data_IF_827209607301
#
_entry.id   IF_827209607301
#
_cell.length_a   1.000
_cell.length_b   1.000
_cell.length_c   1.000
_cell.angle_alpha   90.00
_cell.angle_beta   90.00
_cell.angle_gamma   90.00
#
_symmetry.space_group_name_H-M   'P 1'
#
loop_
_entity.id
_entity.type
_entity.pdbx_description
1 polymer ?
#
# COMPACT_ATOMS: atom_id res chain seq x y z
N UNK A 1 -24.69 -59.78 -2.51
CA UNK A 1 -24.67 -59.56 -1.03
C UNK A 1 -23.11 -58.73 -1.07
N UNK A 2 -22.12 -58.76 -1.89
CA UNK A 2 -20.53 -58.10 -2.15
C UNK A 2 -20.91 -56.82 -2.34
N UNK A 3 -21.00 -56.46 -3.15
CA UNK A 3 -21.82 -54.87 -3.64
C UNK A 3 -22.14 -53.96 -2.65
N UNK A 4 -23.27 -54.66 -1.46
CA UNK A 4 -23.82 -53.90 -0.70
C UNK A 4 -22.93 -53.39 0.21
N UNK A 5 -21.89 -54.37 1.05
CA UNK A 5 -20.75 -54.47 2.02
C UNK A 5 -19.79 -53.36 1.12
N UNK A 6 -19.69 -53.46 -0.27
CA UNK A 6 -18.09 -52.65 0.12
C UNK A 6 -19.10 -51.16 -0.64
N UNK A 7 -20.32 -50.97 -0.93
CA UNK A 7 -21.20 -49.50 -0.58
C UNK A 7 -20.91 -49.13 0.75
N UNK A 8 -21.40 -49.69 2.08
CA UNK A 8 -20.96 -49.48 3.31
C UNK A 8 -19.78 -48.75 3.63
N UNK A 9 -18.78 -49.80 3.25
CA UNK A 9 -17.45 -49.77 3.73
C UNK A 9 -16.77 -48.45 2.70
N UNK A 10 -17.40 -48.04 1.78
CA UNK A 10 -17.21 -46.96 1.43
C UNK A 10 -17.94 -45.17 1.70
N UNK A 11 -18.82 -45.74 1.97
CA UNK A 11 -20.23 -44.85 2.60
C UNK A 11 -19.34 -44.12 4.34
N UNK A 12 -18.60 -45.32 4.89
CA UNK A 12 -18.08 -45.03 6.06
C UNK A 12 -16.91 -44.64 5.88
N UNK A 13 -16.10 -44.70 5.39
CA UNK A 13 -14.58 -44.36 4.95
C UNK A 13 -14.99 -42.72 4.19
N UNK A 14 -15.91 -42.69 3.34
CA UNK A 14 -16.30 -41.39 2.95
C UNK A 14 -17.25 -40.46 4.56
N UNK A 15 -17.89 -40.79 5.19
CA UNK A 15 -18.46 -39.90 6.01
C UNK A 15 -17.14 -40.08 7.06
N UNK A 16 -16.03 -40.66 7.35
CA UNK A 16 -14.85 -40.34 8.37
C UNK A 16 -14.08 -39.36 7.68
N UNK A 17 -14.20 -39.06 6.09
CA UNK A 17 -13.31 -38.03 5.33
C UNK A 17 -13.80 -37.12 5.27
N UNK A 18 -15.36 -36.75 5.39
CA UNK A 18 -16.16 -35.64 4.97
C UNK A 18 -15.91 -34.44 6.15
N UNK A 19 -15.31 -33.08 5.91
CA UNK A 19 -15.01 -32.34 6.82
C UNK A 19 -16.14 -31.90 7.26
N UNK A 20 -16.32 -31.31 8.74
CA UNK A 20 -17.84 -30.82 9.08
C UNK A 20 -18.31 -29.58 8.29
N UNK A 21 -19.13 -30.00 8.05
CA UNK A 21 -20.36 -29.29 7.28
C UNK A 21 -19.79 -27.76 7.67
N UNK A 22 -20.01 -26.99 6.69
CA UNK A 22 -18.88 -25.43 6.37
C UNK A 22 -20.15 -24.69 7.43
N UNK A 23 -19.71 -24.31 8.22
CA UNK A 23 -20.59 -23.23 9.41
C UNK A 23 -21.44 -22.73 8.16
N UNK A 24 -22.26 -21.90 8.78
CA UNK A 24 -23.11 -20.66 7.77
C UNK A 24 -22.11 -18.99 8.14
N UNK A 25 -22.25 -18.24 7.45
CA UNK A 25 -21.58 -17.09 7.29
C UNK A 25 -21.80 -16.47 8.60
N UNK A 26 -20.90 -15.87 10.03
CA UNK A 26 -21.52 -16.21 10.98
C UNK A 26 -20.14 -14.77 11.58
N UNK A 27 -20.83 -13.94 11.64
CA UNK A 27 -19.82 -13.21 12.41
C UNK A 27 -18.94 -13.17 13.35
N UNK A 28 -18.83 -13.84 13.81
CA UNK A 28 -17.83 -14.81 14.92
C UNK A 28 -16.40 -15.09 13.80
N UNK A 29 -17.37 -16.26 12.67
CA UNK A 29 -15.86 -16.76 11.91
C UNK A 29 -15.66 -15.47 10.91
N UNK A 30 -16.50 -14.05 10.03
CA UNK A 30 -15.78 -12.67 9.98
C UNK A 30 -14.96 -12.42 10.53
N UNK A 31 -15.63 -11.75 12.32
CA UNK A 31 -14.28 -11.60 12.81
C UNK A 31 -13.09 -12.31 13.22
N UNK A 32 -13.27 -13.68 13.22
CA UNK A 32 -11.81 -14.46 13.69
C UNK A 32 -11.05 -14.75 12.72
N UNK A 33 -11.91 -14.23 10.92
CA UNK A 33 -10.94 -13.97 9.89
C UNK A 33 -9.89 -12.60 9.89
N UNK A 34 -11.05 -11.38 10.41
CA UNK A 34 -10.38 -10.43 10.02
C UNK A 34 -9.22 -10.26 11.54
N UNK A 35 -9.61 -10.75 12.26
CA UNK A 35 -8.38 -11.16 13.59
C UNK A 35 -7.30 -11.46 13.40
N UNK A 36 -6.95 -12.53 11.86
CA UNK A 36 -6.45 -13.11 11.63
C UNK A 36 -5.45 -12.08 10.99
N UNK A 37 -5.65 -10.96 10.22
CA UNK A 37 -4.77 -10.51 9.44
C UNK A 37 -4.15 -9.54 10.31
N UNK A 38 -5.15 -8.63 11.20
CA UNK A 38 -4.33 -7.97 12.44
C UNK A 38 -2.90 -8.23 13.04
N UNK A 39 -2.12 -7.23 13.37
CA UNK A 39 -1.12 -7.57 13.99
C UNK A 39 -1.49 -8.66 15.54
N UNK A 40 -0.41 -9.17 16.12
CA UNK A 40 -0.49 -10.27 16.87
C UNK A 40 0.72 -10.13 17.63
N UNK A 41 0.58 -9.89 19.20
CA UNK A 41 1.78 -10.35 20.42
C UNK A 41 2.33 -11.46 20.14
N UNK A 42 3.47 -12.25 20.53
CA UNK A 42 3.98 -13.36 21.01
C UNK A 42 2.55 -14.20 21.32
N UNK A 43 2.25 -14.12 22.40
CA UNK A 43 1.07 -14.90 22.97
C UNK A 43 -0.51 -14.71 22.06
N UNK A 44 -0.30 -14.08 20.96
CA UNK A 44 -1.60 -14.50 19.59
C UNK A 44 -2.66 -13.48 20.16
N UNK A 45 -2.50 -12.42 21.20
CA UNK A 45 -3.70 -11.37 21.67
C UNK A 45 -3.05 -10.31 20.30
N UNK A 46 -4.22 -9.78 20.05
CA UNK A 46 -4.06 -8.52 19.13
C UNK A 46 -2.93 -6.90 19.85
N UNK A 47 -2.68 -6.91 18.94
CA UNK A 47 -1.76 -5.62 19.47
C UNK A 47 -2.29 -4.52 19.91
N UNK A 48 -2.41 -3.81 21.28
CA UNK A 48 -3.17 -2.95 21.69
C UNK A 48 -3.30 -1.86 20.94
N UNK A 49 -4.01 -0.89 20.98
CA UNK A 49 -3.95 0.59 19.82
C UNK A 49 -3.24 1.56 21.58
N UNK A 50 -2.54 0.88 22.43
CA UNK A 50 -2.16 1.31 23.45
C UNK A 50 -0.62 0.78 23.59
N UNK A 51 -0.22 0.04 22.61
CA UNK A 51 1.47 -0.37 22.45
C UNK A 51 2.53 0.57 22.31
N UNK A 52 3.60 0.81 23.02
CA UNK A 52 4.26 1.24 22.74
C UNK A 52 5.10 1.49 20.87
N UNK A 53 5.45 2.60 21.03
CA UNK A 53 6.32 2.95 19.22
C UNK A 53 6.76 1.91 18.81
N UNK A 54 7.63 1.32 19.82
CA UNK A 54 9.02 0.07 20.06
C UNK A 54 7.85 -1.57 19.58
N UNK A 55 7.40 -1.37 20.35
CA UNK A 55 6.33 -2.91 20.22
C UNK A 55 6.11 -3.01 18.56
N UNK A 56 5.05 -1.38 18.74
CA UNK A 56 4.48 -1.48 17.05
C UNK A 56 5.36 -1.90 16.53
N UNK A 57 6.61 -1.46 16.40
CA UNK A 57 7.66 -1.21 15.16
C UNK A 57 8.19 -2.85 15.12
N UNK A 58 8.20 -3.66 15.98
CA UNK A 58 8.74 -4.89 15.85
C UNK A 58 7.63 -5.74 15.48
N UNK A 59 6.23 -5.57 15.72
CA UNK A 59 5.41 -6.55 14.67
C UNK A 59 4.56 -6.05 13.69
N UNK A 60 4.73 -4.89 13.04
CA UNK A 60 4.34 -4.49 11.97
C UNK A 60 5.11 -3.87 11.00
N UNK A 61 6.46 -4.12 11.35
CA UNK A 61 7.89 -3.69 10.61
C UNK A 61 8.10 -2.14 10.33
N UNK A 62 9.26 -1.92 10.18
CA UNK A 62 10.13 -0.60 10.04
C UNK A 62 8.67 0.53 8.99
N UNK A 63 8.69 -0.22 7.96
CA UNK A 63 8.39 0.61 7.19
C UNK A 63 6.82 1.69 7.25
N UNK A 64 5.84 0.89 8.03
CA UNK A 64 4.52 0.89 8.45
C UNK A 64 4.76 1.68 9.58
N UNK A 65 5.58 1.32 10.61
CA UNK A 65 6.09 1.94 11.77
C UNK A 65 6.29 3.70 11.50
N UNK A 66 7.60 3.76 10.75
CA UNK A 66 7.87 5.41 9.84
C UNK A 66 6.61 6.20 9.69
N UNK A 67 5.89 4.96 8.40
CA UNK A 67 4.75 5.80 7.94
C UNK A 67 3.69 6.43 9.34
N UNK A 68 3.51 5.30 10.02
CA UNK A 68 2.65 6.23 11.20
C UNK A 68 2.61 6.95 12.33
N UNK A 69 4.35 7.13 12.26
CA UNK A 69 5.20 7.92 12.86
C UNK A 69 4.51 9.13 11.94
N UNK A 70 5.11 9.26 10.76
CA UNK A 70 4.93 10.22 10.25
C UNK A 70 3.12 10.93 9.95
N UNK A 71 2.73 10.03 10.09
CA UNK A 71 0.94 10.20 9.79
C UNK A 71 1.00 11.47 11.54
N UNK A 72 1.09 10.86 12.83
CA UNK A 72 1.10 11.35 14.05
C UNK A 72 1.41 12.41 14.00
N UNK A 73 3.05 12.67 13.27
CA UNK A 73 3.30 14.14 13.38
C UNK A 73 2.78 14.80 12.79
N UNK A 74 2.26 14.87 11.79
CA UNK A 74 1.84 15.75 10.60
C UNK A 74 0.31 15.59 11.14
N UNK A 75 -0.64 14.92 12.09
CA UNK A 75 -1.20 15.36 12.81
C UNK A 75 -1.34 16.38 13.84
N UNK A 76 -0.71 16.05 14.23
CA UNK A 76 0.09 17.33 15.58
C UNK A 76 0.14 18.93 14.95
N UNK A 77 1.20 18.38 13.86
CA UNK A 77 1.23 19.76 13.20
C UNK A 77 -0.16 20.58 12.61
N UNK A 78 -0.84 19.94 11.72
CA UNK A 78 -2.12 20.36 11.65
C UNK A 78 -3.37 20.88 12.53
N UNK A 79 -3.27 19.89 13.63
CA UNK A 79 -3.83 20.11 14.84
C UNK A 79 -2.90 21.70 15.28
N UNK A 80 -1.72 21.77 15.26
CA UNK A 80 -1.10 23.17 15.69
C UNK A 80 -1.70 24.51 14.69
N UNK A 81 -1.06 24.44 13.38
CA UNK A 81 -1.58 24.95 12.45
C UNK A 81 -3.10 25.43 13.11
N UNK A 82 -4.06 24.56 13.34
CA UNK A 82 -5.60 24.84 12.65
C UNK A 82 -5.80 26.06 14.22
N UNK A 83 -5.10 25.58 15.60
CA UNK A 83 -5.09 26.20 16.45
C UNK A 83 -4.34 27.62 16.54
N UNK A 84 -3.54 27.94 15.75
CA UNK A 84 -2.39 28.98 15.27
C UNK A 84 -3.57 30.01 14.20
N UNK A 85 -3.86 29.34 13.61
CA UNK A 85 -4.36 30.35 11.93
C UNK A 85 -6.04 30.53 11.97
N UNK A 86 -6.37 29.19 12.14
CA UNK A 86 -7.81 28.83 11.61
C UNK A 86 -8.68 29.22 12.97
N UNK A 87 -8.60 28.89 14.13
CA UNK A 87 -9.15 29.36 15.25
C UNK A 87 -9.34 31.32 15.54
N UNK A 88 -8.31 31.83 15.00
CA UNK A 88 -8.41 33.26 15.46
C UNK A 88 -9.05 34.02 14.32
N UNK A 89 -8.90 33.57 12.94
CA UNK A 89 -9.76 33.89 11.56
C UNK A 89 -10.99 33.50 11.91
N UNK A 90 -11.54 32.36 12.67
CA UNK A 90 -12.74 31.67 12.77
C UNK A 90 -13.52 33.03 13.97
N UNK A 91 -12.99 33.14 14.67
CA UNK A 91 -13.13 34.15 15.73
C UNK A 91 -13.33 35.72 15.43
N UNK A 92 -12.20 35.88 14.64
CA UNK A 92 -11.94 37.66 13.75
C UNK A 92 -13.19 37.36 12.99
N UNK A 93 -13.64 36.57 12.19
CA UNK A 93 -14.73 36.28 11.22
C UNK A 93 -16.51 36.20 11.79
N UNK A 94 -16.23 35.74 12.67
CA UNK A 94 -17.24 35.53 14.02
C UNK A 94 -17.68 36.75 14.25
N UNK A 95 -17.09 37.46 14.85
CA UNK A 95 -16.95 38.82 15.59
C UNK A 95 -17.87 39.54 15.04
N UNK A 96 -18.00 39.82 13.85
CA UNK A 96 -19.27 40.75 13.02
C UNK A 96 -17.88 41.43 12.27
N UNK A 97 -16.93 41.68 12.43
CA UNK A 97 -15.87 42.72 11.73
C UNK A 97 -16.08 42.76 9.77
N UNK A 98 -17.07 42.30 10.00
CA UNK A 98 -16.89 41.71 8.09
C UNK A 98 -17.19 42.95 7.52
N UNK A 99 -16.26 43.25 6.60
CA UNK A 99 -16.24 43.99 5.92
C UNK A 99 -16.71 45.63 5.85
N UNK A 100 -15.69 46.46 6.77
CA UNK A 100 -16.38 47.77 6.35
C UNK A 100 -14.79 48.00 5.48
N UNK A 101 -14.81 47.25 3.91
CA UNK A 101 -14.54 47.75 3.13
C UNK A 101 -15.37 49.01 2.37
N UNK A 102 -14.68 50.28 2.93
CA UNK A 102 -15.37 51.67 2.34
C UNK A 102 -15.16 51.32 0.67
N UNK A 103 -16.07 50.04 -0.17
CA UNK A 103 -15.94 50.08 -1.57
C UNK A 103 -14.52 49.75 -2.17
N UNK A 104 -14.11 48.45 -2.60
CA UNK A 104 -13.06 47.95 -2.85
C UNK A 104 -12.72 48.48 -4.34
N UNK A 105 -13.38 49.33 -4.62
CA UNK A 105 -13.68 50.19 -6.20
C UNK A 105 -13.80 51.24 -5.61
N UNK A 106 -13.30 52.11 -4.14
CA UNK A 106 -13.42 53.38 -3.87
C UNK A 106 -12.57 54.11 -4.39
N UNK A 107 -12.92 55.35 -5.37
CA UNK A 107 -11.96 56.33 -6.14
C UNK A 107 -10.81 56.92 -6.38
N UNK A 108 -10.25 56.42 -5.26
CA UNK A 108 -8.67 56.85 -5.01
C UNK A 108 -7.89 55.50 -5.06
N UNK A 109 -7.90 54.65 -4.68
CA UNK A 109 -7.02 53.06 -5.31
C UNK A 109 -7.09 53.45 -7.07
N UNK A 110 -8.30 53.61 -7.51
CA UNK A 110 -8.47 53.65 -9.17
C UNK A 110 -7.82 55.32 -9.66
N UNK A 111 -7.43 56.01 -8.59
CA UNK A 111 -6.62 57.56 -8.90
C UNK A 111 -5.47 57.62 -8.85
N UNK A 112 -4.82 56.68 -8.27
CA UNK A 112 -3.60 56.63 -8.10
C UNK A 112 -2.96 55.73 -9.20
N UNK A 113 -3.72 54.56 -10.32
CA UNK A 113 -3.49 53.87 -11.39
C UNK A 113 -3.46 55.15 -12.48
N UNK A 114 -4.32 56.33 -12.33
CA UNK A 114 -4.84 56.96 -13.45
C UNK A 114 -3.17 58.08 -14.33
N UNK A 115 -1.90 58.43 -13.02
CA UNK A 115 -0.97 59.10 -13.58
C UNK A 115 0.13 58.47 -14.22
N UNK A 116 0.12 56.74 -14.25
CA UNK A 116 1.33 56.32 -14.50
C UNK A 116 1.24 55.80 -16.19
N UNK A 117 1.58 56.70 -17.51
CA UNK A 117 1.59 56.34 -18.98
C UNK A 117 1.39 54.97 -19.80
N UNK A 118 2.15 54.05 -18.97
CA UNK A 118 2.30 52.41 -19.28
C UNK A 118 1.53 51.47 -19.22
N UNK A 119 0.49 51.36 -20.50
CA UNK A 119 -0.66 50.51 -20.18
C UNK A 119 -0.67 49.29 -19.88
N UNK A 120 1.14 48.76 -20.35
CA UNK A 120 1.22 47.11 -20.00
C UNK A 120 1.43 47.41 -18.36
N UNK A 121 2.10 48.32 -17.84
CA UNK A 121 2.31 47.71 -16.15
C UNK A 121 1.15 48.00 -15.46
N UNK A 122 0.09 48.90 -15.52
CA UNK A 122 -1.47 48.98 -15.17
C UNK A 122 -1.81 47.51 -15.20
N UNK A 123 -1.97 47.13 -16.28
CA UNK A 123 -2.65 45.26 -16.76
C UNK A 123 -2.21 44.55 -16.05
N UNK A 124 -0.71 43.94 -15.43
CA UNK A 124 -0.05 43.33 -14.81
C UNK A 124 -0.25 43.99 -13.30
N UNK A 125 -0.18 44.81 -12.96
CA UNK A 125 -0.47 45.47 -11.47
C UNK A 125 -2.13 45.24 -10.97
N UNK A 126 -2.98 45.52 -11.73
CA UNK A 126 -3.89 45.30 -11.85
C UNK A 126 -4.84 43.83 -11.78
N UNK A 127 -4.13 43.14 -12.65
CA UNK A 127 -4.36 41.51 -12.95
C UNK A 127 -3.52 40.88 -11.72
N UNK A 128 -2.60 41.95 -10.89
CA UNK A 128 -2.11 40.75 -9.45
C UNK A 128 -2.70 41.38 -8.57
N UNK A 129 -3.20 42.33 -8.34
CA UNK A 129 -4.14 42.77 -7.15
C UNK A 129 -5.30 41.99 -7.55
N UNK A 130 -5.78 41.63 -8.28
CA UNK A 130 -7.31 41.04 -8.40
C UNK A 130 -6.95 39.51 -8.34
N UNK A 131 -5.48 39.06 -8.82
CA UNK A 131 -5.24 37.57 -8.24
C UNK A 131 -4.57 37.21 -6.95
N UNK A 132 -4.43 38.30 -6.24
CA UNK A 132 -3.62 38.31 -5.02
C UNK A 132 -5.25 39.13 -4.14
N UNK A 133 -6.09 39.48 -4.26
CA UNK A 133 -7.41 39.52 -4.07
C UNK A 133 -8.12 38.39 -3.73
N UNK A 134 -8.49 37.46 -4.69
CA UNK A 134 -9.17 36.96 -5.07
C UNK A 134 -8.59 35.15 -4.04
N UNK A 135 -6.79 35.29 -4.49
CA UNK A 135 -6.84 34.55 -3.51
C UNK A 135 -6.72 34.84 -2.02
N UNK A 136 -6.72 35.83 -1.57
CA UNK A 136 -6.45 36.11 -0.25
C UNK A 136 -8.59 35.63 0.02
N UNK A 137 -9.24 36.73 -0.79
CA UNK A 137 -10.38 36.37 -0.22
C UNK A 137 -10.44 34.99 0.10
N UNK A 138 -10.45 34.15 -1.19
CA UNK A 138 -10.66 32.67 -1.30
C UNK A 138 -9.74 31.45 -0.18
N UNK A 139 -8.77 32.02 0.24
CA UNK A 139 -7.93 31.17 1.37
C UNK A 139 -8.62 31.91 2.50
N UNK A 140 -8.70 32.93 3.16
CA UNK A 140 -8.52 33.22 4.30
C UNK A 140 -10.04 33.85 5.36
N UNK A 141 -11.14 34.31 4.25
CA UNK A 141 -12.66 34.75 4.11
C UNK A 141 -12.38 36.36 4.54
N UNK A 142 -13.35 36.75 4.69
CA UNK A 142 -13.52 38.35 3.86
C UNK A 142 -13.54 39.15 5.46
N UNK A 143 -11.86 39.30 5.70
CA UNK A 143 -11.29 40.73 6.31
C UNK A 143 -11.24 41.22 6.47
N UNK A 144 -11.72 42.74 6.04
CA UNK A 144 -11.50 43.76 6.11
C UNK A 144 -10.42 44.49 6.56
N UNK A 145 -9.15 44.34 6.62
CA UNK A 145 -7.74 44.68 7.20
C UNK A 145 -7.63 46.21 6.77
N UNK A 146 -8.67 46.67 7.23
CA UNK A 146 -8.13 48.60 7.49
C UNK A 146 -7.33 48.99 8.30
N UNK A 147 -6.76 48.08 9.60
CA UNK A 147 -5.81 48.08 10.45
C UNK A 147 -4.61 47.48 9.97
N UNK A 148 -3.40 48.06 9.79
CA UNK A 148 -2.12 48.04 9.69
C UNK A 148 -1.99 46.85 10.83
N UNK A 149 -2.44 46.59 12.23
CA UNK A 149 -1.90 45.66 13.04
C UNK A 149 -2.39 44.66 13.13
N UNK A 150 -3.95 43.82 11.95
CA UNK A 150 -4.36 42.88 11.58
C UNK A 150 -3.65 42.01 10.07
N UNK A 151 -3.25 43.13 9.42
CA UNK A 151 -2.52 42.63 8.42
C UNK A 151 -0.60 42.76 9.08
N UNK A 152 -0.47 42.79 9.83
CA UNK A 152 0.78 42.38 10.47
C UNK A 152 0.49 41.23 11.34
N UNK A 153 -0.37 41.27 12.56
CA UNK A 153 -0.71 39.97 12.41
C UNK A 153 -0.57 38.82 11.76
N UNK A 154 -1.68 38.89 10.93
CA UNK A 154 -1.89 37.67 9.54
C UNK A 154 0.19 37.49 8.90
N UNK A 155 0.24 38.33 8.05
CA UNK A 155 2.15 38.44 7.81
C UNK A 155 2.68 37.19 9.00
N UNK A 156 2.44 37.56 9.92
CA UNK A 156 3.12 36.89 11.46
C UNK A 156 2.82 35.73 11.65
N UNK A 157 1.47 35.73 11.34
CA UNK A 157 1.09 33.81 11.10
C UNK A 157 1.50 33.36 10.21
N UNK A 158 1.38 34.30 8.92
CA UNK A 158 1.58 33.13 8.02
C UNK A 158 3.23 32.88 7.82
N UNK A 159 4.05 33.76 7.91
CA UNK A 159 5.51 33.39 8.19
C UNK A 159 5.62 32.65 9.54
N UNK A 160 5.19 32.76 10.80
CA UNK A 160 5.79 31.80 12.01
C UNK A 160 4.97 30.20 11.26
N UNK A 161 3.99 29.81 10.60
CA UNK A 161 3.44 28.54 9.90
C UNK A 161 4.13 28.11 8.84
N UNK A 162 4.46 28.89 7.87
CA UNK A 162 5.58 28.78 6.91
C UNK A 162 7.12 28.05 7.66
N UNK A 163 7.69 28.69 9.01
CA UNK A 163 9.05 28.57 8.93
C UNK A 163 8.68 26.86 10.06
N UNK A 164 7.89 27.27 11.01
CA UNK A 164 7.01 25.66 11.64
C UNK A 164 7.21 24.28 10.95
N UNK A 165 6.50 24.53 9.44
CA UNK A 165 6.78 24.05 8.16
C UNK A 165 7.80 23.15 7.61
N UNK A 166 8.59 24.72 7.59
CA UNK A 166 10.50 24.26 7.23
C UNK A 166 11.16 23.25 8.35
N UNK A 167 10.68 23.84 9.74
CA UNK A 167 11.41 22.68 10.97
C UNK A 167 10.60 21.76 10.66
N UNK A 168 9.52 21.36 10.75
CA UNK A 168 8.85 19.95 10.84
C UNK A 168 9.58 19.03 10.06
N UNK A 169 9.72 19.46 8.28
CA UNK A 169 9.99 19.14 7.16
C UNK A 169 11.40 18.66 7.85
N UNK A 170 12.09 19.77 8.00
CA UNK A 170 13.62 19.30 8.07
C UNK A 170 14.19 18.41 9.42
N UNK A 171 12.71 18.16 10.68
CA UNK A 171 13.10 17.22 11.76
C UNK A 171 12.54 15.57 11.67
N UNK A 172 11.75 16.18 10.43
CA UNK A 172 11.34 13.89 9.90
C UNK A 172 11.62 13.79 8.68
N UNK A 173 12.78 14.45 8.29
CA UNK A 173 14.11 14.24 7.50
C UNK A 173 15.04 13.51 8.31
N UNK A 174 15.23 14.31 9.09
CA UNK A 174 16.52 13.70 10.12
C UNK A 174 16.19 12.89 10.86
N UNK A 175 14.66 12.57 11.34
CA UNK A 175 14.22 11.29 12.34
C UNK A 175 13.91 10.22 11.19
N UNK A 176 13.25 10.10 10.09
CA UNK A 176 13.48 9.11 9.14
C UNK A 176 14.81 8.54 8.70
N UNK A 177 15.75 9.11 8.42
CA UNK A 177 17.26 8.93 8.28
C UNK A 177 17.86 8.31 9.98
N UNK A 178 17.83 8.42 10.56
CA UNK A 178 18.16 7.94 11.93
C UNK A 178 17.40 6.86 12.05
N UNK A 179 16.00 6.39 12.15
CA UNK A 179 15.44 5.38 12.32
C UNK A 179 15.68 4.09 11.19
N UNK A 180 15.85 4.58 9.95
CA UNK A 180 16.42 3.54 8.37
C UNK A 180 17.91 3.52 9.18
N UNK A 181 18.67 3.97 9.57
CA UNK A 181 19.86 3.56 10.12
C UNK A 181 19.94 2.64 11.27
N UNK A 182 18.89 2.66 12.13
CA UNK A 182 18.59 1.91 12.97
C UNK A 182 18.55 0.59 12.34
N UNK A 183 17.43 0.33 11.56
CA UNK A 183 16.59 -0.64 10.58
C UNK A 183 17.58 -0.92 10.38
N UNK A 184 18.75 -0.58 8.86
CA UNK A 184 20.13 -1.02 8.46
C UNK A 184 20.77 -2.00 9.86
N UNK A 185 20.89 -1.29 10.44
CA UNK A 185 22.18 -2.25 11.51
C UNK A 185 21.72 -3.36 12.68
N UNK A 186 20.41 -3.12 12.60
CA UNK A 186 19.82 -4.36 13.37
C UNK A 186 19.03 -5.76 12.83
N UNK A 187 19.11 -6.02 11.25
CA UNK A 187 18.34 -6.80 10.13
C UNK A 187 19.50 -7.28 9.22
N UNK A 188 20.29 -8.20 9.23
CA UNK A 188 21.15 -8.74 7.81
C UNK A 188 20.03 -9.65 7.16
N UNK A 189 19.82 -8.72 5.97
CA UNK A 189 18.85 -9.54 4.93
C UNK A 189 19.62 -10.18 4.01
N UNK A 190 18.68 -10.95 3.09
CA UNK A 190 19.62 -11.79 1.78
C UNK A 190 20.20 -10.78 0.84
N UNK A 191 19.22 -9.41 1.15
CA UNK A 191 19.52 -8.14 -0.33
C UNK A 191 20.76 -7.62 0.10
N UNK A 192 21.10 -7.97 1.64
CA UNK A 192 22.86 -7.20 1.66
C UNK A 192 23.86 -8.08 1.40
N UNK A 193 23.78 -9.06 0.88
CA UNK A 193 24.62 -10.13 0.58
C UNK A 193 24.63 -10.25 -0.87
N UNK A 194 23.30 -9.68 -1.43
CA UNK A 194 22.66 -10.02 -2.62
C UNK A 194 22.83 -8.84 -4.23
N UNK A 195 23.66 -8.54 -5.07
CA UNK A 195 23.86 -7.42 -5.47
C UNK A 195 23.25 -7.84 -7.24
N UNK A 196 22.17 -7.30 -7.76
CA UNK A 196 22.09 -7.44 -9.20
C UNK A 196 22.52 -7.09 -10.22
N UNK A 197 22.92 -7.59 -11.11
CA UNK A 197 24.10 -7.65 -12.20
C UNK A 197 23.05 -7.83 -13.57
N UNK A 198 23.24 -6.52 -14.38
CA UNK A 198 22.55 -6.16 -15.06
C UNK A 198 23.05 -6.32 -16.80
N UNK A 199 22.71 -6.48 -17.55
CA UNK A 199 23.81 -6.37 -18.85
C UNK A 199 24.92 -7.71 -19.20
N UNK A 200 24.36 -8.58 -18.67
CA UNK A 200 25.43 -9.78 -18.85
C UNK A 200 25.66 -9.91 -20.48
N UNK A 201 26.50 -10.79 -20.75
CA UNK A 201 26.73 -10.79 -22.30
C UNK A 201 26.07 -12.13 -22.60
N UNK A 202 25.58 -12.26 -23.96
CA UNK A 202 24.72 -13.51 -24.21
C UNK A 202 25.10 -14.83 -24.00
N UNK A 203 26.82 -14.78 -23.97
CA UNK A 203 27.36 -16.07 -23.70
C UNK A 203 27.32 -16.40 -22.38
N UNK A 204 27.01 -15.54 -21.24
CA UNK A 204 27.02 -15.72 -20.12
C UNK A 204 25.77 -16.36 -19.37
N UNK A 205 26.02 -17.72 -19.75
CA UNK A 205 24.58 -18.58 -19.77
C UNK A 205 24.68 -19.62 -18.59
N UNK A 206 26.20 -19.55 -18.06
CA UNK A 206 26.42 -20.94 -17.09
C UNK A 206 26.60 -19.51 -15.71
N UNK A 207 26.16 -20.33 -14.51
CA UNK A 207 26.33 -19.55 -13.44
C UNK A 207 27.94 -19.90 -12.74
N UNK A 208 28.36 -21.17 -13.19
CA UNK A 208 30.07 -21.05 -12.95
C UNK A 208 31.07 -20.34 -13.47
N UNK A 209 30.45 -19.68 -14.85
CA UNK A 209 31.34 -18.69 -15.27
C UNK A 209 30.96 -17.51 -14.60
N UNK A 210 29.82 -16.79 -14.17
CA UNK A 210 29.83 -15.70 -13.62
C UNK A 210 30.25 -16.05 -12.23
N UNK A 211 30.19 -16.88 -11.57
CA UNK A 211 30.94 -17.09 -9.79
C UNK A 211 31.86 -16.86 -10.10
N UNK A 212 33.24 -17.71 -11.06
CA UNK A 212 34.59 -16.89 -11.71
C UNK A 212 34.79 -15.65 -11.54
N UNK A 213 33.90 -15.12 -12.32
CA UNK A 213 33.50 -13.78 -13.02
C UNK A 213 33.67 -12.85 -11.64
N UNK A 214 32.91 -13.46 -11.16
CA UNK A 214 32.90 -12.52 -9.62
C UNK A 214 33.07 -12.70 -8.52
N UNK A 215 34.42 -13.96 -8.75
CA UNK A 215 35.42 -13.97 -7.46
C UNK A 215 35.72 -12.94 -6.90
N UNK A 216 36.46 -11.96 -7.76
CA UNK A 216 37.31 -11.22 -7.74
C UNK A 216 36.78 -9.86 -6.72
N UNK A 217 35.35 -9.68 -6.80
CA UNK A 217 35.09 -8.83 -5.65
C UNK A 217 35.12 -9.73 -4.48
N UNK A 218 35.15 -10.88 -4.08
CA UNK A 218 34.92 -11.42 -3.08
C UNK A 218 34.27 -12.93 -3.03
N UNK A 219 34.24 -13.52 -2.14
CA UNK A 219 33.88 -15.11 -2.20
C UNK A 219 31.90 -15.31 -2.60
N UNK A 220 31.78 -15.66 -3.56
CA UNK A 220 30.83 -15.66 -4.03
C UNK A 220 30.10 -17.20 -3.70
N UNK A 221 29.04 -17.09 -2.91
CA UNK A 221 28.13 -17.98 -2.37
C UNK A 221 27.20 -18.51 -3.24
N UNK A 222 26.36 -17.89 -4.10
CA UNK A 222 25.96 -18.38 -4.94
C UNK A 222 25.10 -17.33 -6.22
N UNK A 223 25.16 -17.79 -6.98
CA UNK A 223 24.89 -16.95 -8.47
C UNK A 223 23.03 -17.77 -9.08
N UNK A 224 22.19 -16.89 -9.07
CA UNK A 224 21.05 -17.13 -9.49
C UNK A 224 20.74 -16.17 -10.88
N UNK A 225 20.90 -17.27 -11.88
CA UNK A 225 20.50 -16.34 -13.15
C UNK A 225 19.06 -16.04 -13.58
N UNK A 226 18.52 -14.89 -13.94
CA UNK A 226 17.09 -14.38 -14.38
C UNK A 226 17.16 -14.78 -15.63
N UNK A 227 15.43 -15.72 -15.80
CA UNK A 227 15.10 -16.32 -17.00
C UNK A 227 13.98 -15.86 -17.00
N UNK A 228 13.43 -16.16 -18.48
CA UNK A 228 12.48 -15.65 -19.13
C UNK A 228 11.49 -16.45 -19.10
N UNK A 229 10.48 -16.58 -18.10
CA UNK A 229 9.77 -17.23 -17.41
C UNK A 229 8.65 -16.90 -17.36
N UNK A 230 8.14 -15.63 -18.51
CA UNK A 230 6.85 -15.47 -18.70
C UNK A 230 5.36 -16.21 -18.76
N UNK A 231 6.25 -17.11 -19.43
CA UNK A 231 4.77 -17.93 -19.93
C UNK A 231 4.57 -19.34 -18.64
N UNK A 232 5.96 -19.76 -17.50
CA UNK A 232 5.54 -20.21 -16.42
C UNK A 232 4.95 -20.09 -15.50
N UNK A 233 5.37 -18.53 -15.25
CA UNK A 233 4.33 -17.48 -14.36
C UNK A 233 2.86 -17.27 -14.66
N UNK A 234 2.57 -17.37 -16.37
CA UNK A 234 1.26 -16.78 -16.20
C UNK A 234 0.56 -18.40 -16.22
N UNK A 235 1.01 -19.60 -16.05
CA UNK A 235 0.90 -20.76 -16.54
C UNK A 235 0.56 -20.79 -14.81
N UNK A 236 1.46 -20.85 -13.73
CA UNK A 236 0.80 -21.05 -12.16
C UNK A 236 0.11 -19.83 -12.25
N UNK A 237 0.00 -19.16 -12.62
CA UNK A 237 -1.63 -17.80 -12.10
C UNK A 237 -2.41 -18.48 -12.69
N UNK A 238 -3.09 -18.95 -13.47
CA UNK A 238 -3.72 -19.51 -14.24
C UNK A 238 -4.30 -21.10 -13.13
N UNK A 239 -3.04 -21.75 -12.91
CA UNK A 239 -3.42 -22.77 -12.35
C UNK A 239 -3.50 -22.66 -10.74
N UNK A 240 -3.37 -21.66 -10.31
CA UNK A 240 -4.06 -21.20 -9.08
C UNK A 240 -5.46 -20.43 -9.07
N UNK A 241 -5.83 -20.03 -10.18
CA UNK A 241 -7.30 -19.30 -10.06
C UNK A 241 -7.98 -20.90 -10.49
N UNK A 242 -7.81 -21.59 -11.23
CA UNK A 242 -8.08 -22.74 -11.23
C UNK A 242 -8.66 -23.85 -10.09
N UNK A 243 -7.67 -23.61 -9.70
CA UNK A 243 -7.49 -24.41 -7.64
C UNK A 243 -8.29 -23.69 -7.44
N UNK A 244 -8.18 -22.46 -7.19
CA UNK A 244 -9.78 -21.42 -6.03
C UNK A 244 -10.89 -21.59 -6.92
N UNK A 245 -10.83 -21.91 -8.59
CA UNK A 245 -12.52 -22.07 -8.64
C UNK A 245 -12.79 -22.82 -8.19
N UNK A 246 -12.38 -24.32 -8.76
CA UNK A 246 -12.58 -25.70 -8.28
C UNK A 246 -12.68 -25.77 -6.77
N UNK A 247 -12.24 -25.23 -5.96
CA UNK A 247 -12.42 -25.25 -4.27
C UNK A 247 -13.41 -24.45 -3.85
N UNK A 248 -13.59 -23.35 -4.18
CA UNK A 248 -15.32 -22.79 -4.67
C UNK A 248 -16.21 -23.52 -4.68
N UNK A 249 -16.36 -24.28 -6.61
CA UNK A 249 -17.33 -24.91 -6.28
C UNK A 249 -17.63 -26.78 -5.81
N UNK A 250 -16.20 -26.70 -5.43
CA UNK A 250 -16.34 -27.79 -4.37
C UNK A 250 -16.81 -27.75 -2.73
N UNK A 251 -17.04 -26.52 -2.07
CA UNK A 251 -17.24 -26.40 -1.62
C UNK A 251 -18.63 -25.99 -1.29
N UNK A 252 -19.85 -25.12 -2.68
CA UNK A 252 -20.80 -24.74 -3.12
C UNK A 252 -21.12 -26.47 -3.02
N UNK A 253 -20.94 -27.44 -3.97
CA UNK A 253 -21.54 -28.77 -3.65
C UNK A 253 -21.60 -29.15 -2.80
N UNK A 254 -20.36 -29.66 -1.16
CA UNK A 254 -20.69 -29.62 -0.26
C UNK A 254 -21.77 -29.24 0.32
N UNK A 255 -22.03 -27.69 0.51
CA UNK A 255 -22.87 -27.39 1.11
C UNK A 255 -24.39 -27.52 1.01
N UNK A 256 -24.78 -28.09 -0.82
CA UNK A 256 -25.70 -28.44 -1.39
C UNK A 256 -26.07 -29.52 -1.36
N UNK A 257 -25.10 -30.89 -0.93
CA UNK A 257 -25.26 -31.87 -0.57
C UNK A 257 -25.79 -31.47 1.57
N UNK A 258 -25.40 -31.43 2.28
CA UNK A 258 -25.71 -30.89 3.57
C UNK A 258 -27.07 -30.75 3.51
N UNK A 259 -27.50 -29.12 3.26
CA UNK A 259 -28.10 -28.86 3.03
C UNK A 259 -29.32 -29.77 2.61
N UNK A 260 -29.55 -31.16 2.10
CA UNK A 260 -30.61 -31.70 1.41
C UNK A 260 -30.32 -33.14 2.31
N UNK A 261 -29.88 -33.33 3.75
CA UNK A 261 -29.64 -34.17 4.70
C UNK A 261 -28.75 -35.45 4.06
N UNK A 262 -27.54 -34.89 3.49
CA UNK A 262 -26.78 -36.19 2.66
C UNK A 262 -26.99 -37.09 1.69
N UNK A 263 -28.65 -37.24 0.94
CA UNK A 263 -29.14 -37.51 0.35
C UNK A 263 -28.24 -36.85 -1.31
N UNK A 264 -26.94 -37.46 -2.12
CA UNK A 264 -26.32 -36.98 -2.97
C UNK A 264 -27.38 -37.71 -4.57
N UNK A 265 -27.97 -37.83 -4.53
CA UNK A 265 -28.87 -38.70 -5.48
C UNK A 265 -29.79 -37.87 -6.16
N UNK A 266 -29.11 -37.38 -7.42
CA UNK A 266 -29.98 -36.62 -8.39
C UNK A 266 -29.44 -34.93 -7.88
N UNK A 267 -28.09 -34.58 -7.57
CA UNK A 267 -27.98 -33.84 -6.98
C UNK A 267 -27.31 -32.91 -8.27
N UNK A 268 -27.51 -31.60 -8.37
CA UNK A 268 -27.52 -30.68 -9.20
C UNK A 268 -26.20 -31.33 -10.75
N UNK A 269 -26.47 -31.95 -11.75
CA UNK A 269 -25.88 -32.69 -12.59
C UNK A 269 -24.79 -31.66 -13.39
N UNK A 270 -25.39 -29.70 -13.26
CA UNK A 270 -24.67 -29.18 -13.83
C UNK A 270 -23.65 -28.62 -13.07
N UNK A 271 -23.50 -28.54 -11.52
CA UNK A 271 -22.50 -28.25 -10.57
C UNK A 271 -21.01 -29.42 -11.09
N UNK A 272 -21.63 -30.38 -10.82
CA UNK A 272 -20.70 -31.69 -11.27
C UNK A 272 -19.98 -31.46 -12.03
N UNK A 273 -20.71 -31.73 -13.49
CA UNK A 273 -20.21 -31.31 -14.54
C UNK A 273 -18.96 -30.07 -14.95
N UNK A 274 -19.53 -28.88 -13.95
CA UNK A 274 -18.58 -27.90 -13.78
C UNK A 274 -17.17 -27.93 -12.87
N UNK A 275 -17.17 -28.69 -11.75
CA UNK A 275 -16.27 -29.09 -11.04
C UNK A 275 -15.39 -30.24 -12.06
N UNK A 276 -15.75 -30.84 -12.52
CA UNK A 276 -15.08 -31.59 -13.74
C UNK A 276 -14.41 -31.05 -14.34
N UNK A 277 -15.13 -30.22 -15.23
CA UNK A 277 -14.39 -29.56 -16.28
C UNK A 277 -13.69 -28.49 -16.17
N UNK A 278 -13.79 -27.88 -14.69
CA UNK A 278 -12.68 -27.17 -14.08
C UNK A 278 -11.45 -27.88 -13.69
N UNK A 279 -11.45 -29.15 -13.15
CA UNK A 279 -10.49 -30.13 -12.76
C UNK A 279 -9.91 -30.49 -14.09
N UNK A 280 -10.47 -31.05 -15.21
CA UNK A 280 -9.71 -30.54 -16.81
C UNK A 280 -8.82 -29.83 -16.80
N UNK A 281 -9.30 -28.82 -16.68
CA UNK A 281 -8.38 -27.66 -17.12
C UNK A 281 -7.35 -27.36 -16.11
N UNK A 282 -7.87 -28.02 -14.92
CA UNK A 282 -6.64 -27.63 -13.86
C UNK A 282 -5.45 -28.83 -14.10
N UNK A 283 -6.15 -29.49 -14.68
CA UNK A 283 -4.89 -31.23 -14.97
C UNK A 283 -4.19 -30.57 -16.06
N UNK A 284 -4.75 -30.15 -17.75
CA UNK A 284 -4.44 -29.84 -18.45
C UNK A 284 -2.93 -28.30 -18.42
N UNK A 285 -3.43 -27.53 -17.35
CA UNK A 285 -2.73 -26.01 -16.92
C UNK A 285 -1.53 -27.12 -16.04
N UNK A 286 -1.54 -28.00 -15.17
CA UNK A 286 -0.53 -28.49 -14.35
C UNK A 286 0.60 -30.04 -15.62
N UNK A 287 -0.05 -30.43 -16.80
CA UNK A 287 0.83 -30.70 -17.82
C UNK A 287 1.32 -29.74 -18.57
N UNK A 288 0.64 -28.48 -18.83
CA UNK A 288 1.42 -27.30 -19.87
C UNK A 288 2.65 -26.65 -19.05
N UNK A 289 2.46 -26.59 -17.37
CA UNK A 289 3.35 -25.98 -16.59
C UNK A 289 4.22 -27.16 -16.94
N UNK A 290 4.40 -28.65 -16.28
CA UNK A 290 5.52 -29.34 -16.53
C UNK A 290 5.92 -29.51 -18.07
N UNK A 291 5.59 -28.86 -18.88
CA UNK A 291 6.28 -28.84 -20.68
C UNK A 291 6.70 -27.67 -20.56
N UNK A 292 6.40 -26.58 -20.11
CA UNK A 292 6.87 -25.07 -19.77
C UNK A 292 8.49 -25.44 -19.11
N UNK A 293 8.26 -25.75 -17.86
CA UNK A 293 9.25 -26.30 -16.69
C UNK A 293 10.38 -26.95 -17.33
N UNK A 294 10.19 -27.87 -18.26
CA UNK A 294 10.81 -28.43 -19.18
C UNK A 294 11.96 -27.67 -19.89
N UNK A 295 10.91 -26.82 -20.46
CA UNK A 295 11.97 -26.01 -21.68
C UNK A 295 13.09 -24.87 -21.07
N UNK A 296 14.23 -25.10 -21.74
CA UNK A 296 15.54 -24.02 -21.42
C UNK A 296 14.51 -22.54 -21.51
N UNK A 297 14.39 -22.11 -20.63
CA UNK A 297 13.98 -20.71 -20.76
C UNK A 297 15.50 -19.78 -21.05
N UNK A 298 15.37 -19.18 -22.17
CA UNK A 298 16.52 -17.69 -22.42
C UNK A 298 17.22 -16.57 -21.08
N UNK A 299 18.11 -16.95 -20.93
CA UNK A 299 18.33 -15.78 -19.72
C UNK A 299 17.96 -14.40 -20.56
N UNK A 300 17.51 -13.13 -19.43
CA UNK A 300 17.42 -12.24 -19.98
C UNK A 300 18.36 -11.50 -19.56
N UNK A 301 19.46 -11.99 -19.42
CA UNK A 301 21.20 -10.67 -19.18
C UNK A 301 20.97 -10.17 -17.95
N UNK A 302 19.96 -10.76 -16.80
CA UNK A 302 20.53 -10.18 -15.50
C UNK A 302 20.22 -11.58 -14.69
N UNK A 303 21.31 -11.58 -13.33
CA UNK A 303 21.79 -12.18 -12.54
C UNK A 303 21.46 -11.70 -10.99
N UNK A 304 21.14 -11.93 -10.25
CA UNK A 304 21.59 -11.96 -8.29
C UNK A 304 23.23 -13.25 -8.13
N UNK A 305 23.55 -12.51 -7.50
CA UNK A 305 24.85 -12.85 -7.13
C UNK A 305 25.17 -12.41 -5.70
N UNK A 306 25.18 -13.51 -4.95
CA UNK A 306 25.05 -13.40 -3.48
C UNK A 306 26.25 -13.61 -3.04
N UNK A 307 26.98 -12.96 -2.63
CA UNK A 307 28.49 -12.92 -1.35
C UNK A 307 28.28 -13.71 -0.29
N UNK A 308 29.90 -14.12 -0.01
CA UNK A 308 29.39 -14.91 1.52
C UNK A 308 29.64 -14.03 2.32
N UNK A 309 30.24 -12.54 2.33
CA UNK A 309 30.49 -11.69 3.30
C UNK A 309 30.18 -10.52 2.78
N UNK A 310 29.75 -9.40 3.93
CA UNK A 310 29.51 -7.90 3.35
C UNK A 310 30.83 -7.42 3.70
N UNK A 311 31.89 -7.24 2.85
CA UNK A 311 32.50 -5.65 2.62
C UNK A 311 32.43 -4.43 2.48
#
# INVERSE_FOLDING_TARGET
MLRRAILRVLADARLARMPPPAPRPSLAIAREYARYFLPKMPGGSLLSLRCSESEFSTHTGTGVAIYMHFVKWTGWLFVLATIVSAIPQFVANSAGDGLLLNRPWGSEACSAARDNKDGFSRLIAYASEVVLFLLYSSLLGNCSFSQVFSARLHLATELFLSTLFCVYVYWIYRYNARMLAQVDSNRLRASDFATSVKGLPPNATTAHALSAHFSFFGEVASVALSRDNAETVRLLNEQAEHKASWRHLHAKYARAVDARGGVAVGLNSKLLKQMESTLRKLLACRCALQASARRKSPCTGHAFVTFARVE
#
